data_IF_704220965624
#
_entry.id   IF_704220965624
#
_cell.length_a   1.000
_cell.length_b   1.000
_cell.length_c   1.000
_cell.angle_alpha   90.00
_cell.angle_beta   90.00
_cell.angle_gamma   90.00
#
_symmetry.space_group_name_H-M   'P 1'
#
loop_
_entity.id
_entity.type
_entity.pdbx_description
1 polymer ?
#
# COMPACT_ATOMS: atom_id res chain seq x y z
N UNK A 1 33.32 13.67 -12.08
CA UNK A 1 32.29 14.48 -11.42
C UNK A 1 31.85 13.12 -10.05
N UNK A 2 31.77 12.40 -10.67
CA UNK A 2 31.32 10.81 -9.68
C UNK A 2 32.82 10.43 -8.97
N UNK A 3 33.96 10.65 -9.61
CA UNK A 3 35.35 11.02 -8.26
C UNK A 3 35.62 11.20 -7.42
N UNK A 4 34.99 12.87 -7.53
CA UNK A 4 35.11 13.86 -6.48
C UNK A 4 34.05 13.28 -5.05
N UNK A 5 32.95 12.91 -5.69
CA UNK A 5 32.16 12.04 -4.79
C UNK A 5 33.11 11.15 -3.25
N UNK A 6 33.59 9.98 -4.63
CA UNK A 6 34.29 8.75 -3.61
C UNK A 6 35.08 9.85 -3.03
N UNK A 7 35.95 10.59 -3.06
CA UNK A 7 37.40 11.22 -2.40
C UNK A 7 36.75 12.50 -1.11
N UNK A 8 35.52 12.71 -1.14
CA UNK A 8 35.09 13.57 -0.26
C UNK A 8 34.82 12.70 0.50
N UNK A 9 34.64 11.10 0.69
CA UNK A 9 34.42 10.37 1.80
C UNK A 9 35.26 9.35 2.40
N UNK A 10 36.64 10.49 2.52
CA UNK A 10 37.78 9.91 2.84
C UNK A 10 38.86 10.43 3.93
N UNK A 11 38.05 11.81 4.79
CA UNK A 11 38.36 12.62 5.58
C UNK A 11 37.54 12.47 6.75
N UNK A 12 37.50 13.32 8.00
CA UNK A 12 36.42 13.02 9.14
C UNK A 12 35.28 14.25 8.73
N UNK A 13 35.15 15.06 7.65
CA UNK A 13 34.18 15.51 6.88
C UNK A 13 33.33 14.57 6.16
N UNK A 14 34.07 13.37 5.79
CA UNK A 14 33.43 12.22 5.63
C UNK A 14 32.35 11.60 5.90
N UNK A 15 32.64 11.38 7.28
CA UNK A 15 31.97 10.60 8.22
C UNK A 15 30.41 11.55 8.43
N UNK A 16 30.65 12.47 8.48
CA UNK A 16 29.80 13.72 9.01
C UNK A 16 28.64 13.58 7.82
N UNK A 17 28.90 13.82 6.93
CA UNK A 17 28.31 14.20 5.50
C UNK A 17 27.62 12.68 4.91
N UNK A 18 28.45 11.38 5.17
CA UNK A 18 28.07 9.85 5.31
C UNK A 18 26.39 10.06 5.98
N UNK A 19 26.61 9.96 7.33
CA UNK A 19 25.51 9.99 8.50
C UNK A 19 24.91 10.63 8.03
N UNK A 20 24.72 12.24 7.96
CA UNK A 20 23.62 12.97 7.36
C UNK A 20 23.28 12.46 6.22
N UNK A 21 24.18 12.11 4.95
CA UNK A 21 22.65 11.42 3.85
C UNK A 21 22.16 9.95 4.49
N UNK A 22 22.33 9.40 4.86
CA UNK A 22 21.77 7.59 5.36
C UNK A 22 20.68 8.33 6.19
N UNK A 23 21.08 9.15 7.32
CA UNK A 23 19.74 9.78 8.19
C UNK A 23 18.91 10.40 7.20
N UNK A 24 18.99 11.23 6.00
CA UNK A 24 18.15 11.38 5.07
C UNK A 24 17.28 10.90 4.65
N UNK A 25 17.64 10.53 3.84
CA UNK A 25 17.54 8.54 3.17
C UNK A 25 16.33 7.86 4.20
N UNK A 26 17.00 7.38 5.26
CA UNK A 26 15.91 6.97 5.96
C UNK A 26 14.82 7.75 6.68
N UNK A 27 15.04 8.97 7.03
CA UNK A 27 13.94 9.88 7.33
C UNK A 27 12.68 10.07 6.27
N UNK A 28 13.15 10.33 4.97
CA UNK A 28 12.51 10.56 3.67
C UNK A 28 11.56 8.86 3.15
N UNK A 29 12.40 7.80 3.06
CA UNK A 29 11.45 6.62 3.33
C UNK A 29 10.37 6.44 4.47
N UNK A 30 11.14 6.00 5.58
CA UNK A 30 10.13 6.59 6.88
C UNK A 30 8.77 7.29 6.80
N UNK A 31 9.15 8.28 6.23
CA UNK A 31 7.91 9.24 5.94
C UNK A 31 7.16 8.81 4.78
N UNK A 32 7.39 8.47 3.69
CA UNK A 32 6.54 7.48 2.66
C UNK A 32 6.19 6.51 3.45
N UNK A 33 7.00 5.74 4.18
CA UNK A 33 6.13 4.25 4.25
C UNK A 33 4.69 4.27 5.34
N UNK A 34 4.98 5.84 6.23
CA UNK A 34 4.12 6.11 7.06
C UNK A 34 2.81 5.96 6.20
N UNK A 35 2.63 7.37 5.68
CA UNK A 35 1.87 7.64 4.84
C UNK A 35 0.81 5.98 4.01
N UNK A 36 2.30 5.43 2.94
CA UNK A 36 1.61 4.38 2.23
C UNK A 36 1.15 3.12 2.91
N UNK A 37 1.78 2.67 4.53
CA UNK A 37 1.26 1.66 5.09
C UNK A 37 -0.41 2.48 6.07
N UNK A 38 -0.51 3.85 6.04
CA UNK A 38 -1.93 3.65 6.67
C UNK A 38 -2.84 3.86 5.50
N UNK A 39 -2.79 4.28 4.30
CA UNK A 39 -3.45 4.14 2.85
C UNK A 39 -4.12 2.89 2.67
N UNK A 40 -3.21 1.71 2.74
CA UNK A 40 -3.56 0.19 2.54
C UNK A 40 -4.15 -0.28 3.36
N UNK A 41 -3.41 -0.16 4.80
CA UNK A 41 -4.42 -1.10 6.07
C UNK A 41 -5.54 -0.40 6.21
N UNK A 42 -5.40 0.63 6.02
CA UNK A 42 -7.46 1.20 5.98
C UNK A 42 -8.53 0.24 5.95
N UNK A 43 -9.62 0.52 6.80
CA UNK A 43 -11.03 -0.67 5.57
C UNK A 43 -11.56 0.18 4.68
N UNK A 44 -12.03 0.99 5.39
CA UNK A 44 -12.37 2.60 4.72
C UNK A 44 -12.17 3.51 5.01
N UNK A 45 -11.96 4.02 3.65
CA UNK A 45 -11.09 5.64 2.94
C UNK A 45 -11.77 6.67 3.31
N UNK A 46 -13.04 6.75 3.26
CA UNK A 46 -14.26 7.41 3.46
C UNK A 46 -15.72 6.95 4.24
N UNK A 47 -15.05 7.47 5.41
CA UNK A 47 -16.40 7.42 6.56
C UNK A 47 -17.58 8.03 6.32
N UNK A 48 -18.82 7.31 5.03
CA UNK A 48 -19.64 7.60 4.70
C UNK A 48 -20.67 7.53 6.01
N UNK A 49 -21.05 8.58 6.54
CA UNK A 49 -22.12 8.80 7.47
C UNK A 49 -23.48 9.01 7.13
N UNK A 50 -24.07 8.15 6.63
CA UNK A 50 -25.88 8.59 6.03
C UNK A 50 -26.55 8.47 6.86
N UNK A 51 -26.46 8.77 8.13
CA UNK A 51 -27.12 9.71 8.80
C UNK A 51 -27.32 11.14 8.56
N UNK A 52 -26.74 11.90 8.63
CA UNK A 52 -26.33 13.03 7.85
C UNK A 52 -27.99 13.64 6.79
N UNK A 53 -27.52 12.77 5.84
CA UNK A 53 -28.81 12.52 5.14
C UNK A 53 -29.98 12.32 5.16
N UNK A 54 -30.58 11.97 6.50
CA UNK A 54 -31.47 11.79 7.19
C UNK A 54 -32.59 12.48 7.17
N UNK A 55 -32.19 14.00 7.38
CA UNK A 55 -32.99 15.04 8.02
C UNK A 55 -33.69 15.86 6.56
N UNK A 56 -33.91 15.20 5.23
CA UNK A 56 -34.35 15.40 3.95
C UNK A 56 -35.93 15.19 3.97
N UNK A 57 -36.31 15.56 3.81
CA UNK A 57 -38.21 15.31 3.05
C UNK A 57 -38.67 14.63 2.20
N UNK A 58 -37.58 13.95 1.50
CA UNK A 58 -38.15 12.77 0.55
C UNK A 58 -36.73 11.18 1.11
N UNK A 59 -37.24 10.65 1.64
CA UNK A 59 -36.19 9.23 2.19
C UNK A 59 -35.86 8.51 0.93
N UNK A 60 -36.87 8.72 -0.16
CA UNK A 60 -36.28 7.28 -1.17
C UNK A 60 -35.07 8.04 -1.71
N UNK A 61 -35.38 9.53 -2.28
CA UNK A 61 -34.10 10.02 -2.56
C UNK A 61 -32.64 10.01 -2.10
N UNK A 62 -33.11 10.07 -0.60
CA UNK A 62 -31.33 10.08 -0.09
C UNK A 62 -31.28 8.58 0.15
N UNK A 63 -31.90 7.54 -0.01
CA UNK A 63 -31.85 6.17 -0.41
C UNK A 63 -30.58 6.10 -1.67
N UNK A 64 -31.57 6.57 -2.60
CA UNK A 64 -30.60 6.34 -3.67
C UNK A 64 -29.27 6.81 -3.67
N UNK A 65 -29.04 7.88 -3.57
CA UNK A 65 -27.62 8.79 -3.46
C UNK A 65 -26.55 8.15 -2.40
N UNK A 66 -27.42 7.82 -1.34
CA UNK A 66 -26.45 7.21 -0.60
C UNK A 66 -25.99 5.23 -1.08
N UNK A 67 -26.93 4.72 -2.31
CA UNK A 67 -26.35 3.90 -2.58
C UNK A 67 -25.40 4.12 -3.76
N UNK A 68 -25.87 4.94 -4.70
CA UNK A 68 -24.42 4.99 -4.97
C UNK A 68 -23.07 6.20 -5.01
N UNK A 69 -23.25 6.84 -4.00
CA UNK A 69 -22.06 7.13 -3.36
C UNK A 69 -21.61 5.86 -2.79
N UNK A 70 -22.22 4.70 -2.36
CA UNK A 70 -21.79 3.82 -1.32
C UNK A 70 -20.88 2.64 -2.96
N UNK A 71 -21.39 2.73 -4.03
CA UNK A 71 -21.44 1.73 -5.10
C UNK A 71 -20.05 2.62 -5.87
N UNK A 72 -19.85 4.10 -5.56
CA UNK A 72 -18.63 5.06 -6.33
C UNK A 72 -17.11 4.51 -5.73
N UNK A 73 -17.69 4.43 -4.59
CA UNK A 73 -16.45 3.86 -3.41
C UNK A 73 -16.00 2.96 -3.64
N UNK A 74 -16.84 1.93 -2.87
CA UNK A 74 -16.08 0.37 -2.89
C UNK A 74 -15.79 -0.11 -4.15
N UNK A 75 -16.87 0.12 -5.58
CA UNK A 75 -16.47 -0.29 -6.83
C UNK A 75 -15.51 0.11 -7.55
N UNK A 76 -15.53 1.29 -7.39
CA UNK A 76 -14.16 2.48 -8.12
C UNK A 76 -13.24 2.87 -7.14
N UNK A 77 -13.52 3.34 -6.41
CA UNK A 77 -12.46 4.25 -5.34
C UNK A 77 -11.09 3.42 -4.90
N UNK A 78 -12.06 2.45 -4.54
CA UNK A 78 -11.21 1.18 -3.29
C UNK A 78 -10.41 0.51 -4.20
N UNK A 79 -10.77 -0.48 -5.40
CA UNK A 79 -9.94 -0.85 -6.68
C UNK A 79 -8.47 -0.30 -7.15
N UNK A 80 -9.01 1.44 -7.62
CA UNK A 80 -8.54 2.64 -8.26
C UNK A 80 -6.71 2.40 -6.79
N UNK A 81 -7.56 3.12 -5.66
CA UNK A 81 -6.42 2.95 -4.90
C UNK A 81 -5.61 2.02 -4.24
N UNK A 82 -6.04 0.66 -3.83
CA UNK A 82 -5.73 -0.59 -4.50
C UNK A 82 -4.59 -0.76 -5.49
N UNK A 83 -4.84 -0.60 -6.34
CA UNK A 83 -4.23 -0.62 -8.26
C UNK A 83 -2.70 0.28 -7.74
N UNK A 84 -3.15 1.43 -7.32
CA UNK A 84 -2.02 2.67 -6.75
C UNK A 84 -1.21 1.76 -5.88
N UNK A 85 -1.41 1.18 -4.80
CA UNK A 85 -0.21 1.31 -3.73
C UNK A 85 0.09 -0.25 -4.20
N UNK A 86 -0.46 -1.15 -4.61
CA UNK A 86 -0.06 -2.42 -5.24
C UNK A 86 1.23 -2.04 -6.26
N UNK A 87 0.76 -0.98 -7.20
CA UNK A 87 1.80 -0.42 -8.06
C UNK A 87 3.38 0.15 -7.48
N UNK A 88 2.76 0.88 -6.20
CA UNK A 88 4.02 1.45 -5.70
C UNK A 88 4.60 0.36 -4.98
N UNK A 89 3.83 -0.61 -4.06
CA UNK A 89 4.47 -1.78 -3.43
C UNK A 89 5.27 -2.17 -4.87
N UNK A 90 5.36 -2.75 -5.82
CA UNK A 90 6.02 -3.79 -6.62
C UNK A 90 6.96 -2.83 -6.94
N UNK A 91 6.74 -1.38 -7.16
CA UNK A 91 7.73 -0.86 -8.05
C UNK A 91 9.16 -1.10 -6.63
N UNK A 92 8.83 -0.67 -5.48
CA UNK A 92 9.81 -0.67 -4.69
C UNK A 92 10.68 -1.74 -4.35
N UNK A 93 9.84 -2.78 -3.94
CA UNK A 93 10.34 -4.02 -4.67
C UNK A 93 11.22 -4.65 -5.44
N UNK A 94 10.55 -4.35 -7.19
CA UNK A 94 11.40 -4.50 -7.92
C UNK A 94 12.97 -4.01 -8.07
N UNK A 95 13.00 -2.36 -7.73
CA UNK A 95 14.03 -1.80 -7.48
C UNK A 95 14.95 -1.69 -6.25
N UNK A 96 13.89 -2.45 -5.00
CA UNK A 96 15.04 -2.49 -3.56
C UNK A 96 15.29 -4.13 -3.91
N UNK A 97 14.98 -4.54 -3.94
CA UNK A 97 15.05 -6.37 -3.98
C UNK A 97 15.76 -6.80 -5.22
N UNK A 98 17.12 -6.44 -5.30
CA UNK A 98 18.26 -7.44 -6.49
C UNK A 98 18.00 -8.55 -6.49
N UNK A 99 17.81 -8.95 -8.42
CA UNK A 99 17.64 -10.80 -8.83
C UNK A 99 16.60 -10.79 -8.86
N UNK A 100 15.42 -10.31 -8.25
CA UNK A 100 13.93 -10.73 -8.32
C UNK A 100 13.71 -11.22 -10.09
N UNK A 101 12.99 -11.95 -10.53
CA UNK A 101 12.30 -11.62 -11.98
C UNK A 101 10.58 -10.81 -11.53
N UNK A 102 10.36 -10.33 -12.18
CA UNK A 102 9.28 -9.30 -12.41
C UNK A 102 8.30 -9.93 -11.66
N UNK A 103 7.63 -11.68 -12.49
CA UNK A 103 6.26 -12.15 -11.89
C UNK A 103 6.56 -12.49 -10.16
N UNK A 104 8.10 -12.54 -10.20
CA UNK A 104 7.91 -13.19 -8.31
C UNK A 104 7.20 -11.68 -7.28
N UNK A 105 7.99 -10.76 -8.23
CA UNK A 105 7.91 -9.29 -7.54
C UNK A 105 6.29 -8.81 -7.51
N UNK A 106 5.68 -9.34 -8.15
CA UNK A 106 3.93 -9.08 -8.65
C UNK A 106 3.54 -9.73 -7.47
N UNK A 107 3.73 -10.72 -7.85
CA UNK A 107 3.36 -11.69 -6.46
C UNK A 107 3.21 -11.74 -5.27
N UNK A 108 4.44 -11.87 -4.71
CA UNK A 108 4.73 -11.21 -3.22
C UNK A 108 4.13 -10.09 -2.97
N UNK A 109 4.13 -8.82 -3.95
CA UNK A 109 3.11 -7.24 -3.73
C UNK A 109 1.79 -7.81 -3.78
N UNK A 110 1.40 -8.58 -4.23
CA UNK A 110 -0.01 -9.06 -4.21
C UNK A 110 -0.24 -9.46 -3.30
N UNK A 111 0.53 -10.85 -2.80
CA UNK A 111 0.20 -11.61 -1.41
C UNK A 111 0.07 -10.96 -0.50
N UNK A 112 1.40 -9.68 -0.12
CA UNK A 112 1.36 -8.68 1.08
C UNK A 112 -0.08 -7.39 0.77
N UNK A 113 0.01 -7.00 -0.29
CA UNK A 113 -1.17 -6.13 -0.29
C UNK A 113 -3.01 -6.93 0.23
N UNK A 114 -3.27 -7.84 -0.29
CA UNK A 114 -4.10 -9.21 -0.16
C UNK A 114 -4.45 -9.56 1.40
N UNK A 115 -3.44 -9.90 1.71
CA UNK A 115 -2.89 -10.22 3.28
C UNK A 115 -3.39 -8.98 3.91
N UNK A 116 -2.66 -7.85 4.00
CA UNK A 116 -3.10 -6.20 4.41
C UNK A 116 -4.56 -5.87 3.93
N UNK A 117 -5.31 -5.87 2.86
CA UNK A 117 -6.49 -6.08 2.48
C UNK A 117 -7.70 -6.90 3.98
N UNK A 118 -7.04 -8.28 4.16
CA UNK A 118 -7.69 -9.38 4.49
C UNK A 118 -7.93 -8.82 6.31
N UNK A 119 -6.32 -8.40 6.24
CA UNK A 119 -6.25 -8.06 8.05
C UNK A 119 -6.47 -6.84 8.61
N UNK A 120 -7.23 -6.43 7.46
CA UNK A 120 -8.04 -4.98 7.89
C UNK A 120 -9.69 -5.24 8.16
N UNK A 121 -10.17 -5.81 7.95
CA UNK A 121 -11.17 -6.45 8.47
C UNK A 121 -11.21 -7.31 9.44
N UNK A 122 -10.54 -7.95 10.17
CA UNK A 122 -9.43 -8.47 11.44
C UNK A 122 -9.28 -7.49 12.22
N UNK A 123 -8.24 -6.68 12.37
CA UNK A 123 -7.77 -5.73 12.97
C UNK A 123 -6.78 -4.92 12.47
N UNK A 124 -7.20 -3.61 12.19
CA UNK A 124 -6.13 -2.26 11.50
C UNK A 124 -5.00 -2.21 11.79
N UNK A 125 -4.31 -2.36 13.21
CA UNK A 125 -3.40 -2.25 13.46
C UNK A 125 -2.22 -3.33 13.14
N UNK A 126 -3.27 -4.37 12.97
CA UNK A 126 -2.62 -5.84 12.19
C UNK A 126 -2.39 -5.71 11.07
N UNK A 127 -2.84 -4.92 10.44
CA UNK A 127 -3.20 -4.63 9.16
C UNK A 127 -2.07 -3.33 8.56
N UNK A 128 -1.85 -2.46 9.68
CA UNK A 128 -0.91 -1.65 9.51
C UNK A 128 0.59 -1.49 9.53
N UNK A 129 0.70 -2.92 10.51
CA UNK A 129 1.55 -3.69 10.55
C UNK A 129 2.60 -4.33 9.58
N UNK A 130 1.79 -5.29 9.01
CA UNK A 130 1.58 -6.08 8.09
C UNK A 130 2.32 -4.97 6.44
N UNK A 131 1.50 -4.18 6.44
CA UNK A 131 1.81 -3.29 5.44
C UNK A 131 3.26 -2.34 5.86
N UNK A 132 3.70 -2.10 6.42
CA UNK A 132 4.92 -1.80 6.64
C UNK A 132 6.22 -2.14 6.75
N UNK A 133 5.95 -3.98 7.21
CA UNK A 133 6.94 -4.86 7.26
C UNK A 133 7.56 -5.05 5.97
N UNK A 134 7.24 -4.85 4.82
CA UNK A 134 8.06 -5.17 3.68
C UNK A 134 8.87 -4.07 3.22
N UNK A 135 8.18 -2.46 3.39
CA UNK A 135 9.19 -1.48 3.23
C UNK A 135 10.12 -1.42 4.01
N UNK A 136 9.99 -1.30 5.02
CA UNK A 136 11.06 -1.38 6.06
C UNK A 136 12.15 -2.46 5.97
N UNK A 137 11.64 -3.67 5.90
CA UNK A 137 12.93 -4.88 5.74
C UNK A 137 13.43 -4.37 4.27
N UNK A 138 13.14 -4.27 3.42
CA UNK A 138 13.53 -3.67 2.38
C UNK A 138 14.84 -2.13 2.26
N UNK A 139 14.24 -1.45 3.05
CA UNK A 139 15.11 -0.52 3.56
C UNK A 139 16.27 -0.23 4.10
N UNK A 140 15.81 -1.43 5.30
CA UNK A 140 16.78 -2.12 6.13
C UNK A 140 18.05 -2.88 5.25
N UNK A 141 17.77 -3.53 4.53
CA UNK A 141 18.76 -4.66 3.28
C UNK A 141 19.39 -3.53 2.42
N UNK A 142 18.65 -2.62 2.15
CA UNK A 142 19.23 -1.47 1.15
C UNK A 142 20.31 -0.78 1.75
N UNK A 143 20.56 -0.25 3.35
CA UNK A 143 21.22 0.16 4.02
C UNK A 143 22.40 -0.53 4.30
N UNK A 144 22.13 -1.69 4.62
CA UNK A 144 22.95 -2.93 5.27
C UNK A 144 23.69 -3.15 4.24
N UNK A 145 23.59 -3.25 3.03
CA UNK A 145 24.03 -4.13 1.52
C UNK A 145 25.04 -3.27 1.01
N UNK A 146 26.11 -3.90 0.97
CA UNK A 146 27.60 -3.35 0.19
C UNK A 146 26.79 -3.33 -1.29
N UNK A 147 27.23 -1.62 -2.08
CA UNK A 147 27.02 -1.74 -3.51
C UNK A 147 25.14 -1.29 -3.90
N UNK A 148 24.61 -1.24 -2.67
CA UNK A 148 23.28 -1.17 -2.61
C UNK A 148 22.95 0.19 -3.93
N UNK A 149 23.51 1.26 -3.61
CA UNK A 149 23.37 2.46 -4.54
C UNK A 149 24.30 2.33 -5.37
N UNK A 150 24.26 1.54 -6.41
CA UNK A 150 25.26 1.15 -8.03
C UNK A 150 23.98 1.64 -8.53
N UNK A 151 23.98 3.00 -9.28
CA UNK A 151 23.56 3.83 -10.36
C UNK A 151 23.00 2.82 -11.35
N UNK A 152 23.90 2.25 -12.04
CA UNK A 152 23.88 1.25 -13.18
C UNK A 152 23.16 0.10 -12.92
N UNK A 153 22.32 -0.35 -11.93
CA UNK A 153 21.67 -1.33 -11.47
C UNK A 153 20.49 -0.62 -11.25
N UNK A 154 20.52 0.31 -10.46
CA UNK A 154 19.28 1.26 -10.31
C UNK A 154 18.70 1.56 -11.80
N UNK A 155 19.60 1.85 -12.83
CA UNK A 155 18.75 2.64 -14.00
C UNK A 155 18.12 0.80 -14.51
N UNK A 156 18.71 0.07 -14.34
CA UNK A 156 18.71 -1.49 -14.99
C UNK A 156 17.25 -1.54 -14.76
N UNK A 157 17.24 -1.50 -13.59
CA UNK A 157 15.67 -2.06 -12.64
C UNK A 157 14.49 -0.61 -12.96
N UNK A 158 15.01 0.20 -13.26
CA UNK A 158 13.82 1.22 -13.45
C UNK A 158 13.74 0.92 -14.88
N UNK A 159 13.96 0.31 -15.89
CA UNK A 159 13.88 0.10 -17.27
C UNK A 159 12.82 -1.15 -16.90
N UNK A 160 12.88 -2.00 -16.49
CA UNK A 160 11.91 -2.88 -15.93
C UNK A 160 10.57 -2.87 -15.82
N UNK A 161 10.26 -1.33 -15.02
CA UNK A 161 9.04 -0.99 -14.31
C UNK A 161 7.80 -1.59 -15.45
N UNK A 162 7.76 -0.99 -16.90
CA UNK A 162 7.09 -1.18 -17.72
C UNK A 162 6.42 -2.52 -17.80
N UNK A 163 7.21 -3.64 -17.77
CA UNK A 163 7.45 -5.16 -17.79
C UNK A 163 5.95 -5.46 -16.18
N UNK A 164 5.91 -4.48 -15.59
CA UNK A 164 4.61 -4.61 -14.38
C UNK A 164 3.53 -4.59 -14.66
N UNK A 165 3.31 -3.68 -15.66
CA UNK A 165 1.97 -3.14 -15.95
C UNK A 165 0.97 -4.44 -16.85
N UNK A 166 2.20 -4.80 -17.40
CA UNK A 166 1.34 -6.04 -18.42
C UNK A 166 1.15 -7.22 -18.03
N UNK A 167 1.12 -7.51 -16.80
CA UNK A 167 0.63 -8.19 -15.71
C UNK A 167 -0.03 -8.18 -14.79
N UNK A 168 -0.04 -6.59 -13.81
CA UNK A 168 -0.96 -6.18 -13.18
C UNK A 168 -2.14 -6.79 -13.07
N UNK A 169 -2.81 -6.26 -14.41
CA UNK A 169 -4.51 -6.77 -14.61
C UNK A 169 -4.89 -7.86 -13.37
N UNK A 170 -4.29 -9.08 -13.98
CA UNK A 170 -4.61 -10.38 -13.10
C UNK A 170 -4.61 -10.39 -11.66
N UNK A 171 -3.67 -10.01 -10.95
CA UNK A 171 -2.83 -9.81 -9.57
C UNK A 171 -4.18 -8.53 -9.01
N UNK A 172 -4.38 -7.74 -9.77
CA UNK A 172 -5.53 -6.44 -9.28
C UNK A 172 -6.83 -7.67 -9.52
N UNK A 173 -7.16 -8.10 -10.28
CA UNK A 173 -8.63 -8.87 -10.14
C UNK A 173 -8.78 -9.63 -8.93
N UNK A 174 -7.35 -10.38 -8.34
CA UNK A 174 -7.64 -11.74 -7.12
C UNK A 174 -7.74 -10.33 -6.29
N UNK A 175 -6.61 -9.56 -6.14
CA UNK A 175 -7.10 -8.47 -4.86
C UNK A 175 -8.30 -7.92 -4.68
N UNK A 176 -8.70 -7.44 -5.86
CA UNK A 176 -10.51 -6.98 -5.79
C UNK A 176 -11.26 -8.23 -5.50
N UNK A 177 -11.50 -9.35 -6.66
CA UNK A 177 -12.01 -10.79 -5.59
C UNK A 177 -12.07 -10.55 -4.24
N UNK A 178 -11.04 -10.78 -3.26
CA UNK A 178 -11.00 -10.75 -2.23
C UNK A 178 -11.44 -9.77 -1.32
N UNK A 179 -11.08 -8.67 -1.47
CA UNK A 179 -11.83 -7.30 -0.94
C UNK A 179 -13.61 -7.08 -1.38
N UNK A 180 -14.11 -7.69 -2.21
CA UNK A 180 -15.16 -7.90 -2.50
C UNK A 180 -15.69 -8.95 -1.53
N UNK A 181 -15.11 -9.78 -1.54
CA UNK A 181 -15.72 -11.19 -0.04
C UNK A 181 -15.37 -11.18 0.67
N UNK A 182 -14.26 -10.65 0.98
CA UNK A 182 -14.32 -9.60 2.89
C UNK A 182 -15.85 -8.74 3.31
N UNK A 183 -15.94 -7.54 2.27
CA UNK A 183 -16.83 -6.60 2.72
C UNK A 183 -18.14 -7.05 2.52
N UNK A 184 -19.13 -8.52 2.07
CA UNK A 184 -19.84 -9.05 1.48
C UNK A 184 -19.57 -9.95 3.03
N UNK A 185 -18.92 -10.94 3.49
CA UNK A 185 -18.65 -11.72 4.51
C UNK A 185 -19.06 -10.08 5.92
N UNK A 186 -18.18 -9.03 5.79
CA UNK A 186 -18.88 -8.06 7.10
C UNK A 186 -20.29 -7.66 7.40
N UNK A 187 -20.64 -7.12 5.89
CA UNK A 187 -22.32 -6.71 5.69
C UNK A 187 -23.59 -7.89 6.12
N UNK A 188 -22.75 -9.08 5.63
CA UNK A 188 -23.82 -10.06 6.67
C UNK A 188 -23.66 -10.43 7.80
N UNK A 189 -22.62 -10.20 8.33
CA UNK A 189 -22.07 -10.39 9.96
C UNK A 189 -22.58 -9.73 10.53
N UNK A 190 -22.41 -7.88 9.97
CA UNK A 190 -23.45 -6.70 10.88
C UNK A 190 -24.88 -6.88 10.88
N UNK A 191 -25.29 -7.78 9.74
CA UNK A 191 -27.19 -7.14 9.65
C UNK A 191 -27.72 -8.84 10.44
N UNK A 192 -26.83 -9.56 10.95
CA UNK A 192 -27.01 -10.50 11.61
C UNK A 192 -26.89 -10.08 13.19
N UNK A 193 -25.97 -9.69 13.59
CA UNK A 193 -25.77 -9.29 15.07
C UNK A 193 -26.81 -7.78 14.82
N UNK A 194 -27.22 -7.15 14.18
CA UNK A 194 -27.98 -6.07 14.52
C UNK A 194 -29.30 -6.96 14.66
N UNK A 195 -29.87 -7.59 14.43
CA UNK A 195 -31.15 -8.36 14.71
C UNK A 195 -31.21 -8.90 16.07
N UNK A 196 -29.96 -9.72 16.85
CA UNK A 196 -29.96 -10.33 17.92
C UNK A 196 -30.04 -9.30 19.26
N UNK A 197 -29.39 -8.00 18.75
CA UNK A 197 -29.35 -6.77 19.85
C UNK A 197 -30.89 -6.03 19.99
N UNK A 198 -31.91 -5.91 18.70
CA UNK A 198 -33.34 -5.68 19.17
C UNK A 198 -34.06 -6.35 19.49
N UNK A 199 -34.00 -7.43 20.13
CA UNK A 199 -34.88 -8.97 20.64
C UNK A 199 -33.89 -8.79 22.68
N UNK A 200 -33.69 -8.16 22.97
CA UNK A 200 -32.87 -7.95 24.36
C UNK A 200 -33.50 -7.18 24.74
#
# INVERSE_FOLDING_TARGET
MLENIKTMFATETSLSLTLAFFTAVIVIYSIFVFYFYRFLANKNIIELNLNQYNQYSNPALVKIFAAFLYIIEYLILLPILTFFWFSVLSILILILAKGLPVPTVLLISAALVTAVRITSYVNEDLAKDLAKMVPFTLLAIAITTAGFFDMSIFFYRLAEIPQLFSNIPYYLLFIVGIELIMRIGEFIYDTFHSTKAEEN
#
